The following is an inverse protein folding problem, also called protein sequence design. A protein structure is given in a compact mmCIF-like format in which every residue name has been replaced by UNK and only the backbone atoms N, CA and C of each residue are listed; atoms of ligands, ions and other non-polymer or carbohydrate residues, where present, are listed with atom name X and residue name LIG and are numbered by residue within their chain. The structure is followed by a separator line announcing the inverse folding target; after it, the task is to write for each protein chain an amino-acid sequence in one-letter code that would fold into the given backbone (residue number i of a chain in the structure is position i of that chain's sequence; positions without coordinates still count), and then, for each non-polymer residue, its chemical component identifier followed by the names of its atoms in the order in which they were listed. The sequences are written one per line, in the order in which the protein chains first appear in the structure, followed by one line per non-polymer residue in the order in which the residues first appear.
data_IF_043429399065
#
_entry.id   IF_043429399065
#
_cell.length_a   1.000
_cell.length_b   1.000
_cell.length_c   1.000
_cell.angle_alpha   90.00
_cell.angle_beta   90.00
_cell.angle_gamma   90.00
#
_symmetry.space_group_name_H-M   'P 1'
#
loop_
_entity.id
_entity.type
_entity.pdbx_description
1 polymer ?
#
# COMPACT_ATOMS: atom_id res chain seq x y z
N UNK A 1 11.30 -4.08 5.56
CA UNK A 1 10.04 -3.12 5.48
C UNK A 1 9.33 -3.85 4.93
N UNK A 2 8.27 -4.85 5.97
CA UNK A 2 6.93 -5.41 5.35
C UNK A 2 5.63 -4.70 4.95
N UNK A 3 5.69 -4.82 3.30
CA UNK A 3 4.23 -4.11 3.06
C UNK A 3 3.23 -4.74 3.52
N UNK A 4 2.10 -4.31 3.23
CA UNK A 4 0.53 -4.31 3.75
C UNK A 4 -0.14 -5.02 2.62
N UNK A 5 -0.86 -6.08 2.50
CA UNK A 5 -1.47 -6.96 1.09
C UNK A 5 -2.67 -6.06 0.80
N UNK A 6 -2.78 -6.01 -0.34
CA UNK A 6 -4.09 -5.34 -0.88
C UNK A 6 -5.55 -5.82 0.13
N UNK A 7 -6.73 -5.18 0.13
CA UNK A 7 -7.52 -5.55 1.16
C UNK A 7 -7.38 -5.67 2.47
N UNK A 8 -6.18 -5.36 2.91
CA UNK A 8 -6.07 -4.89 4.46
C UNK A 8 -7.02 -3.90 4.81
N UNK A 9 -7.80 -4.07 5.79
CA UNK A 9 -8.41 -2.91 6.39
C UNK A 9 -8.00 -2.70 7.66
N UNK A 10 -8.78 -1.52 8.76
CA UNK A 10 -8.67 -1.44 9.46
C UNK A 10 -7.36 -0.33 9.68
N UNK A 11 -6.50 -0.28 8.81
CA UNK A 11 -5.15 0.55 8.78
C UNK A 11 -5.51 2.22 9.10
N UNK A 12 -4.63 2.67 10.36
CA UNK A 12 -4.28 4.36 9.85
C UNK A 12 -5.00 4.83 8.81
N UNK A 13 -5.76 5.81 8.98
CA UNK A 13 -6.10 6.89 8.15
C UNK A 13 -4.55 7.72 7.40
N UNK A 14 -4.02 7.96 6.36
CA UNK A 14 -2.84 8.58 5.89
C UNK A 14 -2.53 8.25 4.61
N UNK A 15 -1.29 8.77 4.09
CA UNK A 15 -0.20 8.31 2.51
C UNK A 15 0.28 7.07 2.62
N UNK A 16 -0.46 6.25 1.78
CA UNK A 16 0.16 5.14 1.65
C UNK A 16 0.98 4.77 -0.20
N UNK A 17 2.31 4.30 -0.45
CA UNK A 17 2.68 4.30 -1.17
C UNK A 17 2.80 2.87 -2.09
N UNK A 18 2.40 2.35 -3.05
CA UNK A 18 2.63 1.33 -3.46
C UNK A 18 4.09 0.67 -3.52
N UNK A 19 4.37 -0.26 -3.16
CA UNK A 19 6.04 -0.95 -2.69
C UNK A 19 6.50 -2.64 -3.37
N UNK A 20 7.22 -2.84 -4.25
CA UNK A 20 7.54 -4.33 -4.24
C UNK A 20 7.29 -5.24 -3.13
N UNK A 21 7.08 -6.47 -3.23
CA UNK A 21 7.43 -7.41 -2.54
C UNK A 21 8.08 -7.42 -1.39
N UNK A 22 9.21 -7.00 -1.21
CA UNK A 22 9.81 -6.52 0.18
C UNK A 22 9.94 -5.43 0.32
N UNK A 23 9.68 -4.21 0.01
CA UNK A 23 9.24 -2.69 0.19
C UNK A 23 10.19 -2.10 -0.57
N UNK A 24 10.65 -2.63 -1.80
CA UNK A 24 11.54 -2.08 -2.72
C UNK A 24 10.22 -0.89 -3.52
N UNK A 25 11.33 0.14 -3.93
CA UNK A 25 10.42 1.08 -4.20
C UNK A 25 10.04 0.97 -5.33
N UNK A 26 8.82 1.20 -6.20
CA UNK A 26 8.86 1.30 -7.72
C UNK A 26 9.05 2.42 -8.20
N UNK A 27 9.16 2.79 -9.82
CA UNK A 27 9.55 3.46 -10.59
C UNK A 27 8.09 4.34 -10.71
N UNK A 28 7.20 3.95 -11.17
CA UNK A 28 6.19 4.35 -11.21
C UNK A 28 5.48 4.25 -9.34
N UNK A 29 5.71 5.24 -8.15
CA UNK A 29 5.03 5.83 -7.25
C UNK A 29 3.47 5.64 -7.29
N UNK A 30 2.80 5.22 -6.96
CA UNK A 30 1.34 5.00 -6.26
C UNK A 30 1.09 5.01 -5.36
N UNK A 31 0.83 6.42 -4.96
CA UNK A 31 0.36 7.14 -3.93
C UNK A 31 -1.07 6.88 -3.73
N UNK A 32 -1.83 6.90 -2.65
CA UNK A 32 -3.49 6.30 -1.95
C UNK A 32 -3.02 7.40 -0.85
N UNK A 33 -4.33 7.72 -0.78
CA UNK A 33 -4.69 8.35 0.86
C UNK A 33 -5.67 7.64 1.11
N UNK A 34 -5.74 6.60 2.46
CA UNK A 34 -6.64 6.12 2.88
C UNK A 34 -7.17 6.69 3.79
N UNK A 35 -9.21 6.78 4.43
CA UNK A 35 -9.36 7.21 6.01
C UNK A 35 -9.36 6.13 6.70
N UNK A 36 -9.71 6.48 8.32
CA UNK A 36 -10.08 4.87 8.96
C UNK A 36 -11.45 4.80 8.58
N UNK A 37 -11.22 3.22 8.43
CA UNK A 37 -11.78 1.86 8.08
C UNK A 37 -12.10 1.35 6.58
N UNK A 38 -11.33 2.55 5.77
CA UNK A 38 -10.96 2.29 4.14
C UNK A 38 -10.06 0.60 3.80
N UNK A 39 -9.91 0.02 3.19
CA UNK A 39 -9.77 -1.11 2.89
C UNK A 39 -8.70 -0.64 1.76
N UNK A 40 -7.53 -0.80 1.83
CA UNK A 40 -6.03 -0.85 0.79
C UNK A 40 -7.10 -1.26 -0.60
N UNK A 41 -6.83 -0.69 -1.82
CA UNK A 41 -6.90 -1.30 -2.76
C UNK A 41 -6.22 -2.13 -3.99
N UNK A 42 -6.71 -2.56 -4.37
CA UNK A 42 -5.49 -3.34 -5.22
C UNK A 42 -4.55 -3.07 -5.67
N UNK A 43 -3.30 -3.51 -5.50
CA UNK A 43 -2.19 -3.54 -5.89
C UNK A 43 -1.84 -3.69 -7.75
N UNK A 44 -1.07 -3.05 -8.59
CA UNK A 44 -1.29 -2.74 -9.55
C UNK A 44 -0.22 -4.04 -10.07
N UNK A 45 0.39 -4.33 -9.28
CA UNK A 45 1.23 -6.37 -9.90
C UNK A 45 0.77 -6.88 -9.08
N UNK A 46 0.90 -8.11 -8.92
CA UNK A 46 0.51 -8.97 -8.45
C UNK A 46 1.96 -9.33 -7.59
N UNK A 47 1.81 -9.56 -6.03
CA UNK A 47 3.27 -9.68 -5.23
C UNK A 47 3.50 -8.54 -4.37
N UNK A 48 3.10 -7.18 -5.03
CA UNK A 48 3.25 -5.77 -4.58
C UNK A 48 2.63 -5.71 -3.19
N UNK A 49 3.16 -4.44 -2.41
CA UNK A 49 2.15 -4.31 -1.29
C UNK A 49 1.83 -2.72 -1.07
N UNK A 50 1.76 -2.21 0.38
CA UNK A 50 1.40 -0.72 0.76
C UNK A 50 2.62 -0.87 1.82
N UNK A 51 2.52 0.52 1.74
CA UNK A 51 3.75 0.95 2.86
C UNK A 51 3.46 2.54 3.25
N UNK A 52 3.08 2.53 4.30
CA UNK A 52 2.90 3.68 5.04
C UNK A 52 3.81 4.89 4.95
N UNK A 53 3.47 5.98 4.50
CA UNK A 53 4.82 7.56 4.17
C UNK A 53 4.38 8.27 5.11
#
# INVERSE_FOLDING_TARGET
MTPHKSGTDNLPAGKYIEVGPNGEKLEKEHIISIDRGDRLPPVKKAGNGWFRI
#
